data_IF_208064315093
#
_entry.id   IF_208064315093
#
_cell.length_a   1.000
_cell.length_b   1.000
_cell.length_c   1.000
_cell.angle_alpha   90.00
_cell.angle_beta   90.00
_cell.angle_gamma   90.00
#
_symmetry.space_group_name_H-M   'P 1'
#
loop_
_entity.id
_entity.type
_entity.pdbx_description
1 polymer ?
#
# COMPACT_ATOMS: atom_id res chain seq x y z
N UNK A 1 -3.81 20.30 -10.06
CA UNK A 1 -3.84 20.86 -8.68
C UNK A 1 -2.99 20.03 -7.69
N UNK A 2 -2.32 20.76 -6.82
CA UNK A 2 -1.31 20.18 -5.93
C UNK A 2 -1.89 19.02 -5.08
N UNK A 3 -3.09 19.19 -4.52
CA UNK A 3 -3.81 18.08 -3.87
C UNK A 3 -3.95 16.82 -4.74
N UNK A 4 -4.28 17.01 -6.02
CA UNK A 4 -4.29 15.91 -7.01
C UNK A 4 -2.88 15.34 -7.23
N UNK A 5 -1.87 16.20 -7.26
CA UNK A 5 -0.50 15.65 -7.38
C UNK A 5 -0.15 14.78 -6.18
N UNK A 6 -0.35 15.31 -4.98
CA UNK A 6 -0.19 14.57 -3.71
C UNK A 6 -0.99 13.27 -3.70
N UNK A 7 -2.23 13.33 -4.18
CA UNK A 7 -3.00 12.11 -4.46
C UNK A 7 -2.19 11.13 -5.32
N UNK A 8 -1.70 11.60 -6.47
CA UNK A 8 -0.94 10.72 -7.36
C UNK A 8 0.34 10.15 -6.71
N UNK A 9 0.97 10.95 -5.86
CA UNK A 9 2.17 10.51 -5.13
C UNK A 9 1.81 9.42 -4.11
N UNK A 10 0.86 9.76 -3.25
CA UNK A 10 0.37 8.84 -2.21
C UNK A 10 -0.02 7.54 -2.86
N UNK A 11 -0.77 7.63 -3.96
CA UNK A 11 -1.06 6.46 -4.77
C UNK A 11 0.21 5.73 -5.17
N UNK A 12 1.14 6.43 -5.84
CA UNK A 12 2.37 5.78 -6.34
C UNK A 12 3.10 4.99 -5.27
N UNK A 13 3.29 5.65 -4.12
CA UNK A 13 3.87 4.99 -2.97
C UNK A 13 3.24 3.63 -2.70
N UNK A 14 1.91 3.53 -2.75
CA UNK A 14 1.22 2.26 -2.52
C UNK A 14 1.67 1.20 -3.51
N UNK A 15 1.86 1.59 -4.77
CA UNK A 15 2.37 0.64 -5.77
C UNK A 15 3.79 0.25 -5.47
N UNK A 16 4.56 1.24 -5.04
CA UNK A 16 5.92 0.96 -4.58
C UNK A 16 5.91 -0.09 -3.46
N UNK A 17 5.04 0.10 -2.46
CA UNK A 17 4.93 -0.82 -1.34
C UNK A 17 4.45 -2.19 -1.83
N UNK A 18 3.49 -2.22 -2.76
CA UNK A 18 3.06 -3.49 -3.37
C UNK A 18 4.25 -4.22 -3.99
N UNK A 19 5.00 -3.52 -4.84
CA UNK A 19 6.18 -4.15 -5.45
C UNK A 19 7.16 -4.63 -4.38
N UNK A 20 7.42 -3.75 -3.41
CA UNK A 20 8.17 -4.11 -2.19
C UNK A 20 7.74 -5.48 -1.70
N UNK A 21 6.45 -5.57 -1.38
CA UNK A 21 5.89 -6.79 -0.84
C UNK A 21 6.13 -7.95 -1.77
N UNK A 22 5.88 -7.73 -3.06
CA UNK A 22 6.04 -8.78 -4.05
C UNK A 22 7.43 -9.33 -4.10
N UNK A 23 8.41 -8.45 -4.20
CA UNK A 23 9.80 -8.94 -4.22
C UNK A 23 10.12 -9.61 -2.89
N UNK A 24 9.78 -8.93 -1.78
CA UNK A 24 9.92 -9.51 -0.44
C UNK A 24 9.39 -10.94 -0.34
N UNK A 25 8.25 -11.19 -0.97
CA UNK A 25 7.64 -12.52 -1.02
C UNK A 25 8.49 -13.53 -1.79
N UNK A 26 9.06 -13.12 -2.93
CA UNK A 26 9.61 -14.09 -3.89
C UNK A 26 10.84 -14.86 -3.37
N UNK A 27 11.51 -14.30 -2.37
CA UNK A 27 12.56 -15.01 -1.65
C UNK A 27 12.07 -16.26 -0.88
N UNK A 28 10.75 -16.38 -0.67
CA UNK A 28 10.14 -17.64 -0.28
C UNK A 28 10.05 -18.59 -1.47
N UNK B 1 6.21 -21.16 8.52
CA UNK B 1 5.19 -20.27 7.88
C UNK B 1 4.86 -18.97 8.69
N UNK B 2 5.51 -18.75 9.83
CA UNK B 2 5.48 -17.43 10.49
C UNK B 2 5.82 -16.34 9.48
N UNK B 3 6.84 -16.59 8.66
CA UNK B 3 7.17 -15.68 7.54
C UNK B 3 5.95 -15.36 6.66
N UNK B 4 5.14 -16.38 6.36
CA UNK B 4 3.85 -16.17 5.67
C UNK B 4 2.88 -15.32 6.50
N UNK B 5 2.85 -15.53 7.82
CA UNK B 5 1.93 -14.72 8.65
C UNK B 5 2.38 -13.25 8.61
N UNK B 6 3.67 -13.01 8.84
CA UNK B 6 4.29 -11.67 8.70
C UNK B 6 4.04 -11.05 7.31
N UNK B 7 4.18 -11.87 6.27
CA UNK B 7 3.75 -11.48 4.93
C UNK B 7 2.31 -10.99 4.96
N UNK B 8 1.40 -11.81 5.49
CA UNK B 8 -0.02 -11.41 5.56
C UNK B 8 -0.25 -10.10 6.34
N UNK B 9 0.54 -9.89 7.40
CA UNK B 9 0.44 -8.64 8.19
C UNK B 9 0.93 -7.42 7.39
N UNK B 10 2.17 -7.54 6.90
CA UNK B 10 2.75 -6.49 6.06
C UNK B 10 1.83 -6.14 4.89
N UNK B 11 1.30 -7.18 4.25
CA UNK B 11 0.26 -7.01 3.25
C UNK B 11 -0.90 -6.22 3.82
N UNK B 12 -1.50 -6.71 4.91
CA UNK B 12 -2.69 -6.06 5.49
C UNK B 12 -2.49 -4.56 5.68
N UNK B 13 -1.36 -4.22 6.31
CA UNK B 13 -1.01 -2.78 6.44
C UNK B 13 -1.17 -1.98 5.12
N UNK B 14 -0.70 -2.54 4.01
CA UNK B 14 -0.86 -1.89 2.70
C UNK B 14 -2.35 -1.67 2.35
N UNK B 15 -3.19 -2.64 2.67
CA UNK B 15 -4.64 -2.48 2.46
C UNK B 15 -5.17 -1.40 3.36
N UNK B 16 -4.67 -1.36 4.60
CA UNK B 16 -5.02 -0.29 5.52
C UNK B 16 -4.70 1.06 4.89
N UNK B 17 -3.48 1.19 4.34
CA UNK B 17 -3.08 2.46 3.69
C UNK B 17 -3.94 2.76 2.43
N UNK B 18 -4.26 1.72 1.65
CA UNK B 18 -5.21 1.86 0.52
C UNK B 18 -6.56 2.41 1.00
N UNK B 19 -7.14 1.78 2.02
CA UNK B 19 -8.41 2.23 2.58
C UNK B 19 -8.29 3.67 3.06
N UNK B 20 -7.21 3.96 3.81
CA UNK B 20 -6.83 5.33 4.19
C UNK B 20 -7.04 6.24 2.98
N UNK B 21 -6.31 5.93 1.91
CA UNK B 21 -6.41 6.75 0.70
C UNK B 21 -7.83 6.88 0.17
N UNK B 22 -8.52 5.75 0.12
CA UNK B 22 -9.88 5.71 -0.40
C UNK B 22 -10.83 6.60 0.37
N UNK B 23 -10.85 6.47 1.71
CA UNK B 23 -11.72 7.33 2.53
C UNK B 23 -11.26 8.78 2.33
N UNK B 24 -9.94 9.02 2.47
CA UNK B 24 -9.37 10.36 2.19
C UNK B 24 -9.87 10.99 0.88
N UNK B 25 -9.99 10.17 -0.16
CA UNK B 25 -10.52 10.62 -1.46
C UNK B 25 -12.00 11.01 -1.40
N UNK B 26 -12.81 10.24 -0.69
CA UNK B 26 -14.29 10.33 -0.83
C UNK B 26 -14.87 11.67 -0.35
N UNK B 27 -14.12 12.37 0.50
CA UNK B 27 -14.44 13.75 0.88
C UNK B 27 -14.43 14.74 -0.30
N UNK B 28 -13.79 14.37 -1.41
CA UNK B 28 -13.98 15.05 -2.69
C UNK B 28 -15.32 14.67 -3.32
#
# INVERSE_FOLDING_TARGET
TDKIYDALEKLAEIQKEIAEFLRELIEAAEKT
TDKIYDALEKLAEIQKEIAEFLRELIEAAEKT
#
